data_IF_863574009494
#
_entry.id   IF_863574009494
#
_cell.length_a   1.000
_cell.length_b   1.000
_cell.length_c   1.000
_cell.angle_alpha   90.00
_cell.angle_beta   90.00
_cell.angle_gamma   90.00
#
_symmetry.space_group_name_H-M   'P 1'
#
loop_
_entity.id
_entity.type
_entity.pdbx_description
1 polymer ?
#
# COMPACT_ATOMS: atom_id res chain seq x y z
N UNK A 1 23.01 25.78 -15.54
CA UNK A 1 23.13 24.65 -16.35
C UNK A 1 24.17 24.19 -15.93
N UNK A 2 24.23 22.56 -16.14
CA UNK A 2 25.61 21.55 -15.89
C UNK A 2 25.99 21.46 -17.41
N UNK A 3 27.14 21.36 -17.10
CA UNK A 3 28.09 21.59 -18.69
C UNK A 3 28.57 19.95 -18.49
N UNK A 4 28.51 19.16 -19.44
CA UNK A 4 28.83 18.22 -19.85
C UNK A 4 30.03 17.97 -20.86
N UNK A 5 31.14 17.23 -20.69
CA UNK A 5 32.88 16.96 -21.65
C UNK A 5 32.34 15.73 -21.80
N UNK A 6 32.39 15.70 -23.53
CA UNK A 6 32.52 14.49 -24.02
C UNK A 6 34.20 14.25 -24.21
N UNK A 7 34.48 13.18 -23.93
CA UNK A 7 35.74 12.11 -24.00
C UNK A 7 35.92 12.18 -25.46
N UNK A 8 35.20 12.23 -26.38
CA UNK A 8 36.04 12.28 -27.82
C UNK A 8 34.46 13.10 -29.17
N UNK A 9 34.52 13.86 -29.50
CA UNK A 9 35.64 15.51 -30.01
C UNK A 9 35.27 15.49 -28.52
N UNK A 10 36.07 16.64 -28.26
CA UNK A 10 36.10 17.52 -27.45
C UNK A 10 34.56 18.58 -27.33
N UNK A 11 33.36 17.89 -26.90
CA UNK A 11 32.05 18.58 -26.93
C UNK A 11 31.81 19.49 -25.36
N UNK A 12 31.73 20.18 -25.03
CA UNK A 12 30.77 21.34 -23.93
C UNK A 12 29.64 21.45 -24.27
N UNK A 13 28.67 20.85 -23.62
CA UNK A 13 27.18 20.59 -24.03
C UNK A 13 26.50 21.57 -22.45
N UNK A 14 25.68 22.51 -22.83
CA UNK A 14 24.89 23.14 -21.88
C UNK A 14 23.39 22.64 -21.78
N UNK A 15 23.12 21.99 -20.56
CA UNK A 15 22.69 21.29 -20.09
C UNK A 15 21.44 22.27 -19.00
N UNK A 16 19.96 22.32 -19.26
CA UNK A 16 19.40 23.20 -18.31
C UNK A 16 18.70 22.07 -17.05
N UNK A 17 18.89 22.18 -15.95
CA UNK A 17 18.40 21.58 -14.37
C UNK A 17 17.32 21.35 -14.52
N UNK A 18 16.49 22.34 -15.20
CA UNK A 18 15.00 22.38 -14.79
C UNK A 18 13.89 21.90 -15.64
N UNK A 19 14.40 22.07 -16.99
CA UNK A 19 13.43 21.84 -18.22
C UNK A 19 14.58 20.34 -19.01
N UNK A 20 15.36 20.51 -18.83
CA UNK A 20 16.38 18.75 -19.54
C UNK A 20 16.58 19.39 -21.04
N UNK A 21 16.62 20.75 -21.41
CA UNK A 21 16.97 21.03 -22.65
C UNK A 21 18.53 21.49 -22.92
N UNK A 22 19.36 20.82 -23.84
CA UNK A 22 20.26 21.22 -24.13
C UNK A 22 20.61 22.10 -25.33
N UNK A 23 21.41 22.95 -25.01
CA UNK A 23 21.93 23.84 -26.13
C UNK A 23 23.40 23.22 -26.75
N UNK A 24 23.34 23.93 -27.75
CA UNK A 24 24.99 23.70 -28.97
C UNK A 24 25.08 24.62 -28.81
N UNK A 25 26.38 25.42 -29.03
CA UNK A 25 26.75 26.85 -30.06
C UNK A 25 27.32 26.06 -31.08
N UNK A 26 27.40 27.10 -32.28
CA UNK A 26 27.04 26.70 -33.46
C UNK A 26 28.24 26.00 -33.80
N UNK A 27 29.46 25.87 -33.34
CA UNK A 27 30.86 25.32 -33.49
C UNK A 27 30.65 23.82 -33.12
N UNK A 28 29.65 23.68 -31.91
CA UNK A 28 29.73 22.41 -31.63
C UNK A 28 28.27 21.58 -31.78
N UNK A 29 27.56 21.93 -32.71
CA UNK A 29 26.50 21.68 -33.51
C UNK A 29 27.17 20.42 -34.67
N UNK A 30 28.11 21.40 -35.36
CA UNK A 30 28.94 20.84 -36.71
C UNK A 30 29.62 20.14 -36.12
N UNK A 31 30.36 19.72 -34.59
CA UNK A 31 31.54 18.71 -34.28
C UNK A 31 30.28 17.08 -33.55
N UNK A 32 29.41 17.36 -33.49
CA UNK A 32 28.50 16.10 -33.55
C UNK A 32 28.58 15.36 -34.74
N UNK A 33 28.83 13.72 -34.16
CA UNK A 33 29.24 12.88 -35.42
C UNK A 33 28.16 12.83 -35.97
N UNK A 34 27.68 13.19 -37.69
CA UNK A 34 27.14 12.43 -38.23
C UNK A 34 26.88 10.60 -38.47
N UNK A 35 26.34 10.60 -37.53
CA UNK A 35 25.64 8.66 -37.62
C UNK A 35 25.59 8.65 -35.98
N UNK A 36 23.99 8.37 -35.84
CA UNK A 36 23.88 7.52 -35.33
C UNK A 36 24.58 6.15 -35.25
N UNK A 37 25.02 5.87 -34.24
CA UNK A 37 25.70 4.45 -34.54
C UNK A 37 24.59 3.42 -34.12
N UNK A 38 24.31 3.12 -35.65
CA UNK A 38 23.23 1.85 -36.05
C UNK A 38 23.26 0.89 -34.78
N UNK A 39 24.33 0.73 -34.16
CA UNK A 39 24.66 -0.26 -33.09
C UNK A 39 24.27 0.10 -31.59
N UNK A 40 23.82 1.36 -31.52
CA UNK A 40 23.36 1.27 -30.37
C UNK A 40 22.33 0.66 -29.75
N UNK A 41 22.58 -0.16 -28.82
CA UNK A 41 22.06 -1.22 -27.92
C UNK A 41 20.39 -1.28 -28.19
N UNK A 42 19.61 -2.15 -28.78
CA UNK A 42 18.64 -2.12 -28.83
C UNK A 42 17.70 -2.06 -27.34
N UNK A 43 19.13 -2.85 -26.38
CA UNK A 43 18.26 -2.90 -25.14
C UNK A 43 18.44 -1.49 -24.43
N UNK A 44 19.35 -0.38 -24.90
CA UNK A 44 19.69 0.71 -24.28
C UNK A 44 18.45 1.61 -24.44
N UNK A 45 18.19 1.74 -25.87
CA UNK A 45 16.89 2.73 -26.73
C UNK A 45 15.56 2.33 -25.91
N UNK A 46 15.52 1.34 -25.74
CA UNK A 46 14.40 0.22 -24.81
C UNK A 46 14.26 0.74 -23.42
N UNK A 47 15.06 0.71 -23.06
CA UNK A 47 15.18 1.63 -21.39
C UNK A 47 15.01 3.29 -21.41
N UNK A 48 15.87 3.71 -22.36
CA UNK A 48 15.45 5.11 -22.15
C UNK A 48 13.74 5.44 -22.61
N UNK A 49 13.33 4.85 -23.53
CA UNK A 49 11.84 4.90 -24.05
C UNK A 49 11.01 4.11 -22.71
N UNK A 50 10.93 3.22 -22.03
CA UNK A 50 10.83 2.74 -20.82
C UNK A 50 10.75 3.76 -19.81
N UNK A 51 11.81 4.15 -19.60
CA UNK A 51 12.31 5.38 -18.36
C UNK A 51 11.32 6.59 -19.02
N UNK A 52 11.62 6.89 -20.30
CA UNK A 52 10.74 8.20 -20.61
C UNK A 52 8.72 8.20 -20.47
N UNK A 53 8.63 6.63 -20.79
CA UNK A 53 7.07 6.54 -20.63
C UNK A 53 7.10 6.57 -19.26
N UNK A 54 7.59 5.71 -17.68
CA UNK A 54 7.61 5.82 -16.63
C UNK A 54 7.31 7.04 -16.06
N UNK A 55 8.30 8.66 -16.75
CA UNK A 55 8.38 9.74 -16.21
C UNK A 55 7.16 10.03 -16.81
N UNK A 56 6.57 9.70 -18.17
CA UNK A 56 5.52 10.63 -18.48
C UNK A 56 4.05 10.20 -17.36
N UNK A 57 4.11 9.23 -17.07
CA UNK A 57 2.92 8.15 -16.64
C UNK A 57 2.91 9.04 -15.28
N UNK A 58 4.15 9.16 -14.35
CA UNK A 58 4.27 9.88 -13.27
C UNK A 58 3.83 11.26 -12.99
N UNK A 59 3.78 11.80 -13.97
CA UNK A 59 3.44 13.38 -14.60
C UNK A 59 1.84 13.34 -14.83
N UNK A 60 1.06 12.68 -15.11
CA UNK A 60 -0.53 12.19 -14.92
C UNK A 60 -0.83 12.97 -14.22
N UNK A 61 -1.78 14.11 -13.98
CA UNK A 61 -2.37 14.65 -13.20
C UNK A 61 -3.37 14.00 -12.39
N UNK A 62 -3.37 13.89 -11.42
CA UNK A 62 -4.34 13.36 -10.02
C UNK A 62 -5.78 14.14 -10.54
N UNK A 63 -6.76 12.76 -10.84
CA UNK A 63 -8.11 13.32 -10.99
C UNK A 63 -8.59 12.34 -11.16
N UNK A 64 -10.22 12.87 -12.25
CA UNK A 64 -10.84 12.40 -12.90
C UNK A 64 -10.37 11.81 -14.37
N UNK A 65 -10.02 10.67 -14.83
CA UNK A 65 -9.92 10.09 -15.65
C UNK A 65 -10.66 9.36 -16.32
N UNK A 66 -10.92 9.04 -17.94
CA UNK A 66 -11.39 8.12 -18.74
C UNK A 66 -10.37 6.66 -18.64
N UNK A 67 -8.87 7.04 -18.47
CA UNK A 67 -8.45 5.90 -18.48
C UNK A 67 -8.42 5.21 -17.13
N UNK A 68 -8.70 3.28 -17.28
CA UNK A 68 -9.17 2.72 -16.17
C UNK A 68 -7.37 2.13 -16.12
N UNK A 69 -7.59 1.07 -15.00
CA UNK A 69 -6.33 0.20 -14.61
C UNK A 69 -6.45 -0.73 -16.41
N UNK A 70 -4.51 -0.66 -16.18
CA UNK A 70 -4.05 -1.40 -17.30
C UNK A 70 -4.73 -3.03 -17.33
N UNK A 71 -5.07 -3.51 -16.55
CA UNK A 71 -5.32 -5.12 -16.30
C UNK A 71 -6.87 -5.52 -15.89
N UNK A 72 -7.52 -5.32 -17.06
CA UNK A 72 -8.91 -6.00 -16.77
C UNK A 72 -10.02 -6.25 -15.59
N UNK A 73 -8.85 -7.28 -15.09
CA UNK A 73 -9.25 -8.19 -14.17
C UNK A 73 -9.45 -6.90 -12.90
N UNK A 74 -8.81 -6.23 -12.80
CA UNK A 74 -8.61 -4.77 -11.82
C UNK A 74 -9.81 -4.17 -11.88
N UNK A 75 -10.45 -3.94 -12.76
CA UNK A 75 -12.07 -3.30 -12.94
C UNK A 75 -13.30 -4.23 -11.52
N UNK A 76 -12.92 -5.69 -11.57
CA UNK A 76 -13.97 -6.27 -10.80
C UNK A 76 -13.61 -5.95 -9.09
N UNK A 77 -12.51 -5.68 -8.40
CA UNK A 77 -12.65 -4.83 -6.95
C UNK A 77 -13.32 -3.38 -6.89
N UNK A 78 -12.66 -2.74 -8.40
CA UNK A 78 -13.11 -1.39 -8.50
C UNK A 78 -14.84 -1.34 -8.63
N UNK A 79 -15.30 -2.12 -9.20
CA UNK A 79 -17.15 -1.82 -8.68
C UNK A 79 -17.26 -2.37 -7.75
N UNK A 80 -16.91 -2.98 -6.34
CA UNK A 80 -17.25 -2.98 -5.05
C UNK A 80 -16.54 -1.72 -4.58
N UNK A 81 -15.95 -0.71 -5.08
CA UNK A 81 -15.53 0.32 -3.91
C UNK A 81 -14.33 0.28 -3.54
N UNK A 82 -13.63 -0.70 -4.03
CA UNK A 82 -12.36 -0.98 -3.78
C UNK A 82 -11.19 -0.23 -4.57
N UNK A 83 -9.87 0.21 -3.62
CA UNK A 83 -9.16 1.04 -4.67
C UNK A 83 -8.31 0.27 -5.27
N UNK A 84 -7.65 0.40 -6.88
CA UNK A 84 -6.79 -0.31 -7.71
C UNK A 84 -5.57 0.52 -7.62
N UNK A 85 -4.72 -0.16 -7.46
CA UNK A 85 -3.16 -0.24 -7.87
C UNK A 85 -2.84 0.30 -9.11
N UNK A 86 -2.41 1.10 -9.63
CA UNK A 86 -2.11 1.54 -11.00
C UNK A 86 -0.65 2.10 -11.25
N UNK A 87 0.08 2.14 -11.76
CA UNK A 87 1.25 2.59 -12.01
C UNK A 87 2.52 2.06 -10.71
N UNK A 88 2.46 0.65 -10.69
CA UNK A 88 3.53 0.10 -9.72
C UNK A 88 4.40 -1.16 -10.64
N UNK A 89 5.46 -0.54 -9.97
CA UNK A 89 6.73 -0.90 -10.05
C UNK A 89 6.32 -2.76 -10.10
N UNK A 90 6.91 -3.58 -11.32
CA UNK A 90 6.62 -5.06 -11.54
C UNK A 90 7.87 -5.21 -10.17
N UNK A 91 7.00 -6.39 -9.26
CA UNK A 91 7.48 -7.14 -7.78
C UNK A 91 8.93 -7.78 -8.46
N UNK A 92 9.73 -8.01 -7.84
CA UNK A 92 11.28 -8.13 -7.55
C UNK A 92 10.97 -9.42 -7.01
N UNK A 93 10.32 -9.80 -5.80
CA UNK A 93 10.65 -11.04 -5.01
C UNK A 93 9.25 -11.50 -5.32
N UNK A 94 8.85 -12.67 -4.96
CA UNK A 94 7.24 -13.23 -4.62
C UNK A 94 6.70 -13.28 -2.95
N UNK A 95 5.53 -12.79 -3.49
CA UNK A 95 5.50 -12.11 -1.82
C UNK A 95 4.45 -13.65 -1.01
N UNK A 96 5.65 -14.37 -0.80
CA UNK A 96 5.27 -15.02 0.13
C UNK A 96 4.32 -15.45 1.44
N UNK A 97 4.81 -14.55 1.91
CA UNK A 97 4.42 -14.04 3.72
C UNK A 97 3.11 -13.36 3.37
N UNK A 98 2.71 -12.81 2.30
CA UNK A 98 1.41 -12.50 1.99
C UNK A 98 0.57 -13.47 1.46
N UNK A 99 0.76 -14.06 0.66
CA UNK A 99 0.01 -15.28 0.27
C UNK A 99 -0.39 -16.22 1.04
N UNK A 100 0.90 -16.96 2.01
CA UNK A 100 0.79 -17.81 2.81
C UNK A 100 0.03 -17.31 4.09
N UNK A 101 -0.09 -16.03 4.76
CA UNK A 101 -0.96 -15.50 5.27
C UNK A 101 -2.45 -15.17 5.34
N UNK A 102 -2.58 -14.67 3.79
CA UNK A 102 -3.85 -14.99 3.42
C UNK A 102 -4.52 -15.69 3.35
N UNK A 103 -3.85 -17.16 2.86
CA UNK A 103 -4.43 -18.53 2.69
C UNK A 103 -4.95 -18.62 4.59
N UNK A 104 -3.78 -18.56 5.23
CA UNK A 104 -4.17 -18.86 6.87
C UNK A 104 -5.48 -18.13 7.16
N UNK A 105 -5.64 -16.56 7.10
CA UNK A 105 -6.65 -15.80 7.15
C UNK A 105 -7.64 -16.51 6.93
N UNK A 106 -7.88 -17.05 5.54
CA UNK A 106 -9.28 -17.63 4.72
C UNK A 106 -9.37 -18.54 5.52
N UNK A 107 -8.46 -19.70 5.63
CA UNK A 107 -8.86 -20.91 6.39
C UNK A 107 -9.34 -20.48 7.51
N UNK A 108 -8.76 -20.10 8.82
CA UNK A 108 -9.36 -20.27 9.81
C UNK A 108 -10.78 -19.48 9.79
N UNK A 109 -11.10 -18.04 9.15
CA UNK A 109 -12.34 -17.46 8.75
C UNK A 109 -13.49 -17.93 8.57
N UNK A 110 -13.30 -18.98 7.22
CA UNK A 110 -14.03 -19.78 7.17
C UNK A 110 -14.37 -20.74 7.89
N UNK A 111 -13.23 -21.58 7.95
CA UNK A 111 -13.62 -22.79 9.09
C UNK A 111 -14.69 -22.23 10.55
N UNK A 112 -14.16 -20.73 10.96
CA UNK A 112 -15.05 -20.48 12.11
C UNK A 112 -16.50 -19.99 11.76
N UNK A 113 -16.46 -19.46 10.72
CA UNK A 113 -17.92 -18.96 9.93
C UNK A 113 -18.99 -20.15 10.02
N UNK A 114 -18.82 -21.76 10.84
CA UNK A 114 -19.42 -22.72 10.45
C UNK A 114 -19.98 -23.03 12.24
N UNK A 115 -18.99 -22.05 13.45
CA UNK A 115 -19.11 -22.07 14.86
C UNK A 115 -18.89 -20.61 14.97
N UNK A 116 -19.53 -19.58 14.15
CA UNK A 116 -18.56 -18.12 14.36
C UNK A 116 -18.85 -17.87 16.16
N UNK A 117 -20.36 -17.79 16.71
CA UNK A 117 -20.56 -17.24 18.20
C UNK A 117 -19.39 -17.99 18.84
N UNK A 118 -19.10 -19.17 19.06
CA UNK A 118 -17.95 -19.94 19.36
C UNK A 118 -16.53 -19.45 19.28
N UNK A 119 -16.61 -19.38 18.01
CA UNK A 119 -15.11 -19.21 17.57
C UNK A 119 -14.90 -17.90 18.02
N UNK A 120 -15.51 -16.55 18.18
CA UNK A 120 -15.40 -15.80 18.47
C UNK A 120 -15.20 -15.22 19.99
N UNK A 121 -16.52 -16.46 20.38
CA UNK A 121 -16.23 -16.17 22.32
C UNK A 121 -15.01 -16.74 22.47
N UNK A 122 -13.96 -18.03 22.50
CA UNK A 122 -12.75 -18.69 22.80
C UNK A 122 -11.69 -17.66 22.18
N UNK A 123 -11.57 -17.48 20.92
CA UNK A 123 -10.67 -16.99 20.05
C UNK A 123 -10.17 -15.29 19.91
N UNK A 124 -12.06 -14.62 20.08
CA UNK A 124 -11.84 -13.51 19.88
C UNK A 124 -10.61 -12.55 20.98
N UNK A 125 -10.38 -11.53 20.51
CA UNK A 125 -9.55 -10.94 21.83
C UNK A 125 -10.55 -9.88 22.99
N UNK A 126 -10.98 -9.84 24.10
CA UNK A 126 -11.49 -9.09 24.38
C UNK A 126 -11.06 -8.40 25.37
N UNK A 127 -10.53 -7.04 25.21
CA UNK A 127 -9.70 -5.82 26.50
C UNK A 127 -10.50 -6.43 27.39
N UNK A 128 -11.54 -6.42 28.15
CA UNK A 128 -11.62 -7.00 29.76
C UNK A 128 -11.31 -7.81 30.37
N UNK A 129 -10.75 -8.74 29.24
CA UNK A 129 -9.88 -10.14 29.77
C UNK A 129 -8.97 -10.17 28.83
N UNK A 130 -7.64 -8.96 28.72
CA UNK A 130 -6.32 -9.33 27.60
C UNK A 130 -5.38 -10.18 28.22
N UNK A 131 -5.63 -10.80 29.30
CA UNK A 131 -4.87 -11.70 29.83
C UNK A 131 -4.99 -13.19 29.63
N UNK A 132 -6.66 -13.52 28.79
CA UNK A 132 -7.38 -14.59 29.13
C UNK A 132 -6.40 -15.59 28.18
N UNK A 133 -6.31 -17.22 28.40
CA UNK A 133 -5.40 -18.03 28.09
C UNK A 133 -4.14 -17.50 27.44
N UNK A 134 -3.45 -16.87 28.69
CA UNK A 134 -2.07 -16.29 28.80
C UNK A 134 -1.69 -15.20 27.49
N UNK A 135 -2.67 -15.08 27.24
CA UNK A 135 -2.47 -13.29 26.61
C UNK A 135 -3.02 -14.38 24.38
N UNK A 136 -2.97 -15.30 24.68
CA UNK A 136 -3.34 -16.18 23.17
C UNK A 136 -4.00 -15.85 22.15
N UNK A 137 -5.18 -14.59 23.09
CA UNK A 137 -6.12 -14.47 21.64
C UNK A 137 -5.36 -12.97 21.09
N UNK A 138 -4.60 -12.27 21.63
CA UNK A 138 -3.78 -11.59 21.27
C UNK A 138 -3.38 -11.45 19.31
N UNK A 139 -3.46 -13.21 19.86
CA UNK A 139 -2.78 -13.55 18.00
C UNK A 139 -3.73 -14.23 17.23
N UNK A 140 -4.69 -15.10 18.32
CA UNK A 140 -5.72 -15.51 17.52
C UNK A 140 -6.96 -14.65 17.03
N UNK A 141 -7.02 -13.88 17.66
CA UNK A 141 -8.17 -12.76 17.39
C UNK A 141 -8.29 -12.24 15.92
N UNK A 142 -6.55 -12.13 15.32
CA UNK A 142 -6.30 -11.57 13.93
C UNK A 142 -7.03 -12.68 12.29
N UNK A 143 -6.69 -14.58 12.89
CA UNK A 143 -7.55 -14.76 11.71
C UNK A 143 -8.57 -15.10 11.90
N UNK A 144 -9.69 -14.31 12.84
CA UNK A 144 -11.16 -14.71 12.76
C UNK A 144 -11.88 -13.34 12.38
N UNK A 145 -12.82 -13.53 11.65
CA UNK A 145 -13.55 -12.55 10.88
C UNK A 145 -14.85 -12.56 10.82
N UNK A 146 -15.88 -11.54 11.23
CA UNK A 146 -17.09 -11.69 11.42
C UNK A 146 -17.46 -11.51 10.53
N UNK A 147 -17.68 -11.82 8.76
CA UNK A 147 -18.45 -12.48 8.20
C UNK A 147 -17.35 -12.12 6.76
N UNK A 148 -18.13 -12.48 5.43
CA UNK A 148 -18.05 -12.70 4.14
C UNK A 148 -17.27 -11.59 4.09
N UNK A 149 -17.72 -9.92 3.70
CA UNK A 149 -17.62 -9.03 3.70
C UNK A 149 -15.92 -8.49 4.02
N UNK A 150 -16.40 -8.53 5.71
CA UNK A 150 -14.97 -8.28 6.05
C UNK A 150 -13.92 -9.05 6.24
N UNK A 151 -13.89 -10.51 5.82
CA UNK A 151 -13.05 -10.99 5.27
C UNK A 151 -12.12 -10.99 4.00
N UNK A 152 -12.91 -10.58 3.27
CA UNK A 152 -12.64 -10.44 1.56
C UNK A 152 -12.31 -8.90 1.64
N UNK A 153 -12.67 -7.63 2.40
CA UNK A 153 -11.96 -6.21 2.30
C UNK A 153 -10.39 -6.64 3.47
N UNK A 154 -10.35 -6.99 4.22
CA UNK A 154 -8.71 -7.66 4.87
C UNK A 154 -7.88 -8.48 3.77
N UNK A 155 -8.59 -9.44 3.64
CA UNK A 155 -7.78 -10.03 2.09
C UNK A 155 -7.29 -9.42 1.16
N UNK A 156 -7.99 -8.31 0.25
CA UNK A 156 -7.73 -7.42 -0.31
C UNK A 156 -6.63 -6.48 0.25
N UNK A 157 -7.10 -6.04 1.09
CA UNK A 157 -6.08 -4.85 1.48
C UNK A 157 -4.79 -5.35 1.69
N UNK A 158 -4.73 -6.33 2.23
CA UNK A 158 -3.35 -7.39 2.59
C UNK A 158 -2.53 -7.63 1.26
N UNK A 159 -3.28 -8.25 0.17
CA UNK A 159 -3.34 -8.57 -1.24
C UNK A 159 -2.44 -7.50 -2.09
N UNK A 160 -3.35 -6.10 -1.77
CA UNK A 160 -2.78 -5.38 -3.02
C UNK A 160 -1.58 -4.28 -2.48
N UNK A 161 -1.18 -4.22 -0.96
CA UNK A 161 -0.17 -3.41 0.01
C UNK A 161 0.67 -4.26 0.34
N UNK A 162 0.12 -5.54 0.41
CA UNK A 162 1.39 -6.18 1.43
C UNK A 162 2.56 -7.16 0.31
N UNK A 163 2.39 -7.22 -1.20
CA UNK A 163 3.08 -7.99 -1.52
C UNK A 163 4.10 -6.57 -2.01
N UNK A 164 3.84 -5.30 -2.14
CA UNK A 164 4.93 -4.42 -2.41
C UNK A 164 5.89 -3.98 -1.21
N UNK A 165 5.16 -4.22 -0.14
CA UNK A 165 5.68 -3.63 1.55
C UNK A 165 6.38 -5.09 1.75
N UNK A 166 6.22 -6.43 1.09
CA UNK A 166 7.05 -7.46 1.24
C UNK A 166 7.80 -7.45 0.65
N UNK A 167 7.79 -6.90 -0.63
CA UNK A 167 9.26 -7.22 -1.90
C UNK A 167 10.52 -5.58 -1.23
N UNK A 168 9.99 -4.48 -0.80
CA UNK A 168 10.95 -4.22 -0.22
C UNK A 168 11.26 -4.23 1.13
N UNK A 169 10.87 -4.24 2.15
CA UNK A 169 11.19 -5.00 2.92
C UNK A 169 11.95 -6.52 3.46
N UNK A 170 11.36 -7.56 2.21
CA UNK A 170 11.65 -8.84 2.95
C UNK A 170 11.10 -9.58 3.78
N UNK A 171 10.56 -10.95 3.69
CA UNK A 171 9.73 -11.66 4.31
C UNK A 171 10.17 -11.42 5.93
N UNK A 172 11.30 -11.01 6.16
CA UNK A 172 11.05 -11.32 7.99
C UNK A 172 10.71 -10.16 8.50
N UNK A 173 11.24 -9.07 7.98
CA UNK A 173 11.07 -7.81 8.55
C UNK A 173 9.35 -7.10 8.15
N UNK A 174 8.80 -7.56 6.99
CA UNK A 174 7.34 -7.68 6.51
C UNK A 174 6.39 -8.27 7.58
N UNK A 175 7.00 -9.78 7.69
CA UNK A 175 6.70 -10.58 9.13
C UNK A 175 6.44 -10.00 10.26
N UNK A 176 7.64 -9.24 10.94
CA UNK A 176 7.56 -8.54 12.27
C UNK A 176 6.62 -7.13 12.02
N UNK A 177 6.81 -6.74 11.09
CA UNK A 177 6.00 -5.58 10.75
C UNK A 177 4.21 -5.88 10.90
N UNK A 178 3.51 -6.88 10.55
CA UNK A 178 2.83 -6.87 10.72
C UNK A 178 1.94 -7.73 12.32
N UNK A 179 2.81 -8.62 12.99
CA UNK A 179 3.08 -8.93 14.37
C UNK A 179 3.36 -7.23 14.86
N UNK A 180 3.82 -6.94 14.54
CA UNK A 180 3.89 -5.46 16.09
C UNK A 180 2.76 -4.56 15.42
N UNK A 181 2.18 -4.26 14.58
CA UNK A 181 1.09 -3.95 14.13
C UNK A 181 0.21 -4.58 14.86
N UNK A 182 -0.31 -5.58 14.65
CA UNK A 182 -0.97 -6.49 15.77
C UNK A 182 -1.16 -5.82 16.72
N UNK A 183 0.29 -6.63 17.83
CA UNK A 183 0.17 -6.16 18.70
C UNK A 183 -0.51 -4.59 19.23
N UNK A 184 0.09 -3.69 18.74
CA UNK A 184 0.11 -2.29 18.88
C UNK A 184 -0.87 -1.97 18.93
N UNK A 185 -1.68 -2.49 17.73
CA UNK A 185 -3.32 -2.30 17.96
C UNK A 185 -4.19 -2.93 18.57
N UNK A 186 -3.85 -4.21 19.02
CA UNK A 186 -4.68 -4.79 20.35
C UNK A 186 -4.08 -3.83 21.81
N UNK A 187 -2.78 -3.45 21.69
CA UNK A 187 -2.54 -2.41 23.28
C UNK A 187 -3.34 -1.25 23.18
N UNK A 188 -3.41 -0.47 22.27
CA UNK A 188 -3.67 0.94 22.16
C UNK A 188 -5.22 0.36 21.78
N UNK A 189 -6.40 -0.64 21.87
CA UNK A 189 -7.63 -1.06 21.75
C UNK A 189 -7.56 -1.38 23.31
N UNK A 190 -7.05 -1.74 24.06
CA UNK A 190 -7.20 -2.71 25.45
C UNK A 190 -7.03 -0.44 26.42
N UNK A 191 -5.85 -0.24 25.72
CA UNK A 191 -6.07 1.40 27.02
C UNK A 191 -7.16 2.44 26.46
N UNK A 192 -7.99 2.42 25.21
CA UNK A 192 -8.71 3.16 24.59
C UNK A 192 -10.20 2.35 25.42
N UNK A 193 -10.43 1.02 25.81
CA UNK A 193 -11.68 0.71 26.05
C UNK A 193 -11.40 -0.70 26.93
N UNK A 194 -10.43 -0.06 28.13
CA UNK A 194 -9.97 -1.52 28.70
C UNK A 194 -10.91 -2.10 29.64
N UNK A 195 -12.55 -1.76 29.70
CA UNK A 195 -13.89 -2.69 30.26
C UNK A 195 -14.68 -3.19 29.27
N UNK A 196 -14.33 -3.18 28.08
CA UNK A 196 -14.98 -4.02 27.28
C UNK A 196 -15.45 -4.98 26.72
N UNK A 197 -16.20 -5.60 26.95
CA UNK A 197 -16.38 -7.10 27.16
C UNK A 197 -16.77 -7.38 25.22
N UNK A 198 -16.82 -6.76 24.55
CA UNK A 198 -16.84 -6.83 23.45
C UNK A 198 -15.65 -7.37 22.18
N UNK A 199 -15.79 -8.75 22.30
CA UNK A 199 -14.52 -9.52 21.39
C UNK A 199 -14.72 -8.67 20.35
N UNK A 200 -12.97 -7.97 20.01
CA UNK A 200 -12.63 -7.23 18.69
C UNK A 200 -11.39 -8.94 18.43
N UNK A 201 -12.02 -8.88 16.63
CA UNK A 201 -11.52 -10.41 15.60
C UNK A 201 -10.86 -9.17 14.31
N UNK A 202 -9.82 -9.46 13.45
CA UNK A 202 -10.21 -9.33 12.28
C UNK A 202 -8.16 -8.89 12.44
N UNK A 203 -7.79 -9.26 10.56
CA UNK A 203 -6.47 -9.16 10.85
C UNK A 203 -6.05 -7.62 10.39
N UNK A 204 -7.01 -6.57 10.58
CA UNK A 204 -6.82 -5.12 10.22
C UNK A 204 -6.33 -4.02 10.71
N UNK A 205 -5.75 -4.73 12.21
CA UNK A 205 -4.98 -3.47 13.00
C UNK A 205 -3.61 -4.54 12.42
N UNK A 206 -3.48 -5.38 12.00
CA UNK A 206 -1.87 -5.41 11.57
C UNK A 206 -1.68 -4.75 10.33
N UNK A 207 -2.98 -5.11 9.01
CA UNK A 207 -2.99 -4.75 7.98
C UNK A 207 -2.73 -3.35 8.00
N UNK A 208 -3.42 -2.26 8.86
CA UNK A 208 -3.28 -1.15 9.38
C UNK A 208 -2.13 -0.32 8.89
N UNK A 209 -1.11 -0.82 10.13
CA UNK A 209 0.56 -1.36 9.76
C UNK A 209 1.25 -0.95 8.62
N UNK A 210 0.61 -1.98 7.55
CA UNK A 210 0.90 -2.18 6.10
C UNK A 210 0.42 -1.32 5.39
N UNK A 211 -0.92 -0.93 5.15
CA UNK A 211 -1.02 0.77 4.92
C UNK A 211 -0.36 1.65 4.59
N UNK A 212 -0.27 2.04 6.65
CA UNK A 212 0.75 3.69 6.17
C UNK A 212 1.87 3.15 6.10
N UNK A 213 2.73 1.94 6.39
CA UNK A 213 4.18 1.69 5.77
C UNK A 213 4.35 2.03 3.97
N UNK A 214 3.20 1.49 3.51
CA UNK A 214 2.95 1.48 1.93
C UNK A 214 2.88 2.84 1.48
N UNK A 215 1.68 3.38 2.00
CA UNK A 215 1.59 4.81 1.66
C UNK A 215 2.97 5.93 1.99
N UNK A 216 3.28 5.65 2.96
CA UNK A 216 4.54 6.31 3.46
C UNK A 216 6.14 6.02 2.77
N UNK A 217 6.22 4.68 2.44
CA UNK A 217 6.88 4.12 1.16
C UNK A 217 6.96 4.35 -0.17
N UNK A 218 5.81 4.68 -0.86
CA UNK A 218 5.60 4.81 -2.16
C UNK A 218 4.63 6.04 -2.17
N UNK A 219 4.16 7.19 -1.69
CA UNK A 219 4.63 8.35 -1.85
C UNK A 219 3.56 8.51 -2.88
N UNK A 220 4.38 8.75 -4.13
CA UNK A 220 3.59 8.81 -5.69
C UNK A 220 2.80 7.76 -6.31
N UNK A 221 2.90 6.22 -5.64
CA UNK A 221 2.01 5.05 -6.53
C UNK A 221 0.42 5.65 -6.04
N UNK A 222 0.08 5.04 -7.22
CA UNK A 222 -1.64 5.91 -7.80
C UNK A 222 -2.69 4.47 -7.20
N UNK A 223 -3.74 5.20 -6.44
CA UNK A 223 -5.39 4.17 -6.31
C UNK A 223 -6.20 4.97 -6.97
N UNK A 224 -6.51 4.00 -7.49
CA UNK A 224 -7.60 4.57 -8.87
C UNK A 224 -8.85 4.24 -8.18
N UNK A 225 -10.00 4.68 -7.75
CA UNK A 225 -11.35 4.31 -7.49
C UNK A 225 -12.19 4.21 -8.71
N UNK A 226 -13.00 3.87 -9.19
CA UNK A 226 -14.33 3.68 -10.02
C UNK A 226 -15.27 4.39 -9.43
N UNK A 227 -15.33 5.54 -9.96
CA UNK A 227 -16.84 6.42 -9.79
C UNK A 227 -17.84 6.14 -10.45
N UNK A 228 -19.19 5.80 -9.83
CA UNK A 228 -20.40 5.51 -10.73
C UNK A 228 -21.37 6.51 -10.51
N UNK A 229 -21.70 7.47 -11.10
CA UNK A 229 -22.64 8.44 -11.95
C UNK A 229 -23.55 7.78 -12.69
N UNK A 230 -25.07 6.92 -12.74
CA UNK A 230 -25.64 6.41 -13.16
C UNK A 230 -24.84 5.53 -14.61
N UNK A 231 -24.94 6.07 -15.69
CA UNK A 231 -24.02 5.22 -16.37
C UNK A 231 -22.57 5.44 -16.96
N UNK A 232 -22.73 6.54 -16.39
CA UNK A 232 -21.05 7.36 -16.55
C UNK A 232 -20.15 6.81 -15.49
N UNK A 233 -18.76 5.76 -16.06
CA UNK A 233 -17.85 5.71 -15.29
C UNK A 233 -16.74 6.10 -15.58
N UNK A 234 -15.68 6.47 -14.51
CA UNK A 234 -14.79 7.51 -14.54
C UNK A 234 -14.19 7.14 -13.15
N UNK A 235 -12.40 7.19 -13.86
CA UNK A 235 -11.76 6.61 -12.38
C UNK A 235 -11.18 7.88 -11.72
N UNK A 236 -11.14 7.84 -10.80
CA UNK A 236 -10.93 9.17 -9.84
C UNK A 236 -9.05 8.43 -8.99
N UNK A 237 -8.28 9.11 -9.81
CA UNK A 237 -6.76 8.66 -9.46
C UNK A 237 -6.19 9.67 -8.43
N UNK A 238 -5.76 9.13 -7.08
CA UNK A 238 -5.28 10.16 -6.35
C UNK A 238 -3.67 9.13 -5.97
N UNK A 239 -3.20 9.88 -5.02
CA UNK A 239 -2.09 9.51 -4.73
C UNK A 239 -1.85 8.96 -3.60
N UNK A 240 -0.97 7.78 -3.23
CA UNK A 240 -1.32 7.03 -1.73
C UNK A 240 -0.88 7.91 -0.84
N UNK A 241 -0.33 8.50 -0.92
CA UNK A 241 -0.05 10.06 0.34
C UNK A 241 -1.43 10.49 0.61
N UNK A 242 -2.19 10.82 -0.31
CA UNK A 242 -3.65 11.59 -0.26
C UNK A 242 -4.48 9.93 0.10
N UNK A 243 -4.51 9.40 -0.33
CA UNK A 243 -5.46 8.12 0.23
C UNK A 243 -5.10 7.87 1.87
N UNK A 244 -4.06 7.80 1.95
CA UNK A 244 -3.42 7.68 3.64
C UNK A 244 -4.22 8.77 4.54
N UNK A 245 -4.04 10.43 4.14
CA UNK A 245 -4.82 10.98 4.69
C UNK A 245 -6.12 11.03 5.00
N UNK A 246 -7.42 10.36 3.83
CA UNK A 246 -8.44 10.45 3.89
C UNK A 246 -8.74 9.21 4.73
N UNK A 247 -7.90 8.25 4.40
CA UNK A 247 -8.21 6.99 5.52
C UNK A 247 -7.98 7.30 6.92
N UNK A 248 -6.58 8.32 7.31
CA UNK A 248 -6.37 8.04 8.90
C UNK A 248 -8.15 8.68 9.32
N UNK A 249 -8.14 10.29 8.44
CA UNK A 249 -9.10 10.86 8.90
C UNK A 249 -11.02 10.09 9.36
N UNK A 250 -11.26 8.87 8.65
CA UNK A 250 -12.02 8.21 8.69
C UNK A 250 -11.96 7.13 9.76
N UNK A 251 -10.44 6.56 10.15
CA UNK A 251 -9.85 6.22 11.33
C UNK A 251 -10.09 6.92 12.62
N UNK A 252 -9.67 8.27 12.32
CA UNK A 252 -10.01 9.10 13.79
C UNK A 252 -11.40 9.08 13.68
N UNK A 253 -12.68 9.39 12.86
CA UNK A 253 -14.12 9.70 13.03
C UNK A 253 -14.81 8.47 13.67
N UNK A 254 -14.08 7.14 12.85
CA UNK A 254 -15.16 5.63 13.42
C UNK A 254 -14.65 5.03 14.77
N UNK A 255 -13.11 6.05 15.22
CA UNK A 255 -12.45 5.33 16.70
C UNK A 255 -13.13 6.88 17.30
N UNK A 256 -13.96 7.65 17.12
CA UNK A 256 -14.26 8.84 18.04
C UNK A 256 -16.04 7.87 18.40
N UNK A 257 -16.54 7.71 17.31
CA UNK A 257 -17.60 6.93 16.84
C UNK A 257 -17.69 5.83 17.91
N UNK A 258 -16.95 5.03 17.82
CA UNK A 258 -16.41 3.42 18.93
C UNK A 258 -16.52 3.59 20.27
N UNK A 259 -15.41 5.02 20.64
CA UNK A 259 -15.68 5.59 22.07
C UNK A 259 -17.05 5.76 22.42
N UNK A 260 -17.91 6.45 21.56
CA UNK A 260 -19.30 6.77 22.08
C UNK A 260 -20.10 6.14 22.04
N UNK A 261 -19.69 4.34 21.64
CA UNK A 261 -20.77 3.54 21.88
C UNK A 261 -21.80 3.30 20.27
N UNK A 262 -21.16 4.04 19.68
CA UNK A 262 -22.02 4.04 18.32
C UNK A 262 -21.67 3.50 17.00
N UNK A 263 -20.43 2.82 16.79
CA UNK A 263 -19.85 1.63 16.50
C UNK A 263 -19.22 0.54 16.99
N UNK A 264 -19.17 -0.33 16.29
CA UNK A 264 -18.47 -1.98 16.69
C UNK A 264 -16.99 -1.88 16.02
N UNK A 265 -16.50 -1.33 15.21
CA UNK A 265 -15.66 -1.40 14.76
C UNK A 265 -14.35 -1.02 15.57
N UNK A 266 -13.47 -1.60 15.76
CA UNK A 266 -11.74 -1.54 16.70
C UNK A 266 -11.14 -0.51 16.43
N UNK A 267 -11.70 0.59 15.60
CA UNK A 267 -11.06 2.05 15.18
C UNK A 267 -10.16 2.33 16.09
N UNK A 268 -9.67 2.09 17.37
CA UNK A 268 -8.88 2.23 17.90
C UNK A 268 -7.78 1.40 17.53
N UNK A 269 -7.53 -0.37 17.38
CA UNK A 269 -6.85 -0.76 16.81
C UNK A 269 -5.86 -0.49 15.78
N UNK A 270 -6.90 -0.01 14.74
CA UNK A 270 -6.68 0.41 13.46
C UNK A 270 -5.39 1.26 13.84
N UNK A 271 -5.65 2.52 14.49
CA UNK A 271 -4.99 3.58 14.82
C UNK A 271 -3.90 3.25 15.42
N UNK A 272 -3.75 2.15 16.29
CA UNK A 272 -2.55 1.31 16.95
C UNK A 272 -1.60 1.22 15.97
N UNK A 273 -2.50 0.05 15.33
CA UNK A 273 -1.71 -0.65 13.94
C UNK A 273 -0.84 0.20 12.94
N UNK A 274 -1.20 1.37 12.51
CA UNK A 274 -1.23 2.57 11.82
C UNK A 274 0.17 3.32 12.51
N UNK A 275 0.01 4.03 13.80
CA UNK A 275 1.34 3.84 14.58
C UNK A 275 2.55 3.12 14.93
N UNK A 276 2.41 1.85 14.90
CA UNK A 276 3.45 1.10 14.57
C UNK A 276 3.68 0.95 13.04
N UNK A 277 3.40 0.61 12.19
CA UNK A 277 3.09 1.04 10.89
C UNK A 277 4.58 2.22 10.52
N UNK A 278 4.06 3.54 11.05
CA UNK A 278 4.67 4.35 10.77
C UNK A 278 5.92 4.76 11.57
N UNK A 279 5.75 3.95 12.76
CA UNK A 279 7.16 4.25 13.84
C UNK A 279 8.51 2.98 12.92
N UNK A 280 7.99 2.33 12.38
CA UNK A 280 8.41 0.90 11.72
C UNK A 280 8.97 2.03 10.35
N UNK A 281 7.95 2.49 9.26
CA UNK A 281 8.55 2.97 8.47
C UNK A 281 9.49 3.83 8.73
N UNK A 282 9.82 4.99 9.84
CA UNK A 282 10.88 5.57 10.18
C UNK A 282 11.82 4.67 10.50
N UNK A 283 12.38 3.63 10.77
CA UNK A 283 13.49 3.21 11.12
C UNK A 283 13.86 2.24 9.88
N UNK A 284 12.90 1.98 8.94
CA UNK A 284 13.14 0.94 7.96
C UNK A 284 13.41 1.52 6.33
N UNK A 285 12.36 2.73 6.07
CA UNK A 285 12.47 3.29 4.74
C UNK A 285 13.64 3.30 3.98
N UNK A 286 15.06 3.30 4.74
CA UNK A 286 16.17 3.40 3.98
C UNK A 286 16.66 2.02 3.56
N UNK A 287 15.81 0.64 3.56
CA UNK A 287 16.90 -0.67 3.87
C UNK A 287 16.18 -1.44 2.39
N UNK A 288 15.68 -0.60 1.20
CA UNK A 288 14.83 -1.36 0.01
C UNK A 288 15.97 -0.88 -1.04
#
# INVERSE_FOLDING_TARGET
MLQFHSAAPALELDACKSCGAVWFDPQEFEAVPEGVNESADEGYLRGIEAQATARLEQMKPSGFTDEGPDETWKTIPALFGFPVETNVDPLKRQPLVTWSLSAVIAFFSIWAFFHLKTAVGVFGFVPAEALRFGGLTWLTSFFLHGGILHLIGNLYFLLIFGDNVEDHLGRWRYALLILAATLTGDLVHVLAAPQSTVPSIGASGGISGVIVFYALQFPKARLAFLFRYFLYFRWLQIPAWAALVLWMLLQFFTAALQLSGLSNTAATAHLGGAAAGFLLWLKWRKLG
#
